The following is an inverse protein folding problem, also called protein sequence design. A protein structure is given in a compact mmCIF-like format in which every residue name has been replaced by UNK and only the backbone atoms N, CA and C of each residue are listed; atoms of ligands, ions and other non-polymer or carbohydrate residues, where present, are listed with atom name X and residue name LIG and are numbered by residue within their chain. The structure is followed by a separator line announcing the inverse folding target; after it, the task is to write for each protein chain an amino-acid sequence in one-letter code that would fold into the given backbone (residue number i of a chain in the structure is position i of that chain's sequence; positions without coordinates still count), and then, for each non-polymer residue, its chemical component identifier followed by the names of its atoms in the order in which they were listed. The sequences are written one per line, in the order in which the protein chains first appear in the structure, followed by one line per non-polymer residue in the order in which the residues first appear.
data_IF_804700568374
#
_entry.id   IF_804700568374
#
_cell.length_a   1.000
_cell.length_b   1.000
_cell.length_c   1.000
_cell.angle_alpha   90.00
_cell.angle_beta   90.00
_cell.angle_gamma   90.00
#
_symmetry.space_group_name_H-M   'P 1'
#
loop_
_entity.id
_entity.type
_entity.pdbx_description
1 polymer ?
#
# COMPACT_ATOMS: atom_id res chain seq x y z
N UNK A 1 -3.90 32.85 9.32
CA UNK A 1 -4.84 32.76 8.29
C UNK A 1 -5.27 31.30 9.11
N UNK A 2 -6.27 31.02 8.92
CA UNK A 2 -7.33 29.54 9.34
C UNK A 2 -6.65 28.39 8.04
N UNK A 3 -5.79 28.05 8.40
CA UNK A 3 -5.18 27.14 7.57
C UNK A 3 -6.91 26.33 6.49
N UNK A 4 -6.88 26.45 5.55
CA UNK A 4 -7.83 25.70 4.75
C UNK A 4 -8.06 24.56 4.87
N UNK A 5 -8.72 23.41 5.29
CA UNK A 5 -9.04 22.15 5.77
C UNK A 5 -9.28 21.44 4.59
N UNK A 6 -8.29 20.80 3.69
CA UNK A 6 -8.73 20.14 2.63
C UNK A 6 -9.36 18.92 2.24
N UNK A 7 -10.42 19.05 1.24
CA UNK A 7 -11.21 17.48 1.41
C UNK A 7 -9.80 16.07 1.35
N UNK A 8 -10.81 14.64 1.35
CA UNK A 8 -10.13 13.58 1.06
C UNK A 8 -10.14 13.42 -0.61
N UNK A 9 -11.44 13.71 -1.48
CA UNK A 9 -10.88 14.41 -2.76
C UNK A 9 -9.94 15.26 -2.93
N UNK A 10 -9.89 16.55 -2.62
CA UNK A 10 -8.98 17.36 -2.97
C UNK A 10 -7.63 16.57 -3.10
N UNK A 11 -7.13 16.21 -1.91
CA UNK A 11 -5.81 15.35 -1.76
C UNK A 11 -5.49 14.10 -2.86
N UNK A 12 -6.84 13.09 -2.71
CA UNK A 12 -6.99 12.52 -3.81
C UNK A 12 -6.54 13.02 -5.02
N UNK A 13 -6.67 14.21 -5.87
CA UNK A 13 -6.70 14.68 -7.29
C UNK A 13 -5.00 15.45 -7.23
N UNK A 14 -5.09 15.91 -6.41
CA UNK A 14 -3.17 16.56 -6.10
C UNK A 14 -2.54 15.13 -6.05
N UNK A 15 -2.93 14.34 -5.33
CA UNK A 15 -1.78 12.64 -5.43
C UNK A 15 -1.81 12.25 -6.53
N UNK A 16 -3.15 12.00 -7.89
CA UNK A 16 -2.91 11.67 -9.06
C UNK A 16 -2.26 12.93 -10.10
N UNK A 17 -2.07 14.31 -9.83
CA UNK A 17 -1.58 14.95 -10.38
C UNK A 17 0.18 15.11 -10.10
N UNK A 18 0.56 14.50 -8.58
CA UNK A 18 1.69 13.91 -8.64
C UNK A 18 2.11 12.73 -9.14
N UNK A 19 1.38 11.89 -9.47
CA UNK A 19 1.85 10.43 -9.96
C UNK A 19 1.85 10.61 -11.41
N UNK A 20 1.63 12.01 -12.00
CA UNK A 20 1.77 11.99 -13.10
C UNK A 20 0.44 12.17 -14.34
N UNK A 21 -0.80 12.05 -13.85
CA UNK A 21 -2.07 12.44 -13.80
C UNK A 21 -2.77 13.19 -14.90
N UNK A 22 -1.68 14.16 -14.92
CA UNK A 22 -1.57 15.76 -15.43
C UNK A 22 -1.63 15.67 -16.97
N UNK A 23 -0.39 14.30 -17.30
CA UNK A 23 0.00 14.26 -18.09
C UNK A 23 -0.07 12.76 -18.90
N UNK A 24 -0.18 11.10 -18.28
CA UNK A 24 -0.87 10.56 -18.41
C UNK A 24 -1.91 9.59 -17.52
N UNK A 25 -2.39 8.48 -17.79
CA UNK A 25 -3.11 7.81 -17.62
C UNK A 25 -2.66 6.97 -16.26
N UNK A 26 -2.70 7.54 -15.07
CA UNK A 26 -2.40 6.68 -13.54
C UNK A 26 -3.34 5.40 -12.91
N UNK A 27 -3.00 4.23 -12.74
CA UNK A 27 -3.75 3.19 -12.18
C UNK A 27 -4.16 3.80 -10.55
N UNK A 28 -5.36 3.16 -10.32
CA UNK A 28 -5.56 3.61 -8.73
C UNK A 28 -4.81 2.96 -7.41
N UNK A 29 -3.57 2.18 -7.33
CA UNK A 29 -3.05 1.46 -7.04
C UNK A 29 -1.31 2.32 -6.60
N UNK A 30 -1.22 2.69 -7.86
CA UNK A 30 0.14 3.80 -7.72
C UNK A 30 -0.50 5.26 -6.66
N UNK A 31 -1.56 5.72 -7.21
CA UNK A 31 -2.40 6.95 -6.27
C UNK A 31 -2.40 6.48 -4.92
N UNK A 32 -3.12 5.34 -4.72
CA UNK A 32 -3.55 4.84 -2.91
C UNK A 32 -1.96 4.76 -2.20
N UNK A 33 -1.47 3.56 -3.01
CA UNK A 33 -0.17 3.88 -2.35
C UNK A 33 0.87 5.26 -2.19
N UNK A 34 1.08 5.84 -3.27
CA UNK A 34 1.76 7.22 -2.98
C UNK A 34 0.78 7.97 -1.95
N UNK A 35 -0.38 8.16 -1.67
CA UNK A 35 -1.25 8.51 -0.59
C UNK A 35 -0.52 8.29 0.84
N UNK A 36 -0.79 6.94 1.03
CA UNK A 36 -0.60 5.98 1.96
C UNK A 36 1.29 6.48 2.32
N UNK A 37 1.75 6.81 1.85
CA UNK A 37 3.13 7.04 2.69
C UNK A 37 3.23 8.16 3.07
N UNK A 38 2.55 9.16 2.44
CA UNK A 38 2.89 10.71 3.05
C UNK A 38 1.40 11.12 3.98
N UNK A 39 0.52 9.92 4.05
CA UNK A 39 -0.87 10.28 5.12
C UNK A 39 -1.31 8.83 5.19
N UNK A 40 -0.38 7.73 5.78
CA UNK A 40 -0.97 6.75 6.66
C UNK A 40 -2.38 6.95 7.59
N UNK A 41 -2.62 7.95 8.14
CA UNK A 41 -3.42 8.28 8.81
C UNK A 41 -4.62 8.22 8.65
N UNK A 42 -4.81 8.63 6.78
CA UNK A 42 -5.90 9.31 6.31
C UNK A 42 -6.21 8.38 5.42
N UNK A 43 -5.19 7.25 4.36
CA UNK A 43 -5.19 6.45 3.48
C UNK A 43 -4.49 4.94 3.88
N UNK A 44 -4.66 4.84 5.02
CA UNK A 44 -3.78 3.35 6.01
C UNK A 44 -5.75 2.84 6.50
N UNK A 45 -5.58 1.29 6.19
CA UNK A 45 -6.71 0.35 6.21
C UNK A 45 -7.42 0.78 8.03
N UNK A 46 -8.59 0.64 7.83
CA UNK A 46 -9.43 1.10 9.59
C UNK A 46 -8.49 0.24 10.53
N UNK A 47 -8.37 -1.60 9.97
CA UNK A 47 -8.18 -2.28 11.04
C UNK A 47 -7.17 -2.83 11.07
N UNK A 48 -6.14 -2.63 9.69
CA UNK A 48 -4.54 -2.55 9.68
C UNK A 48 -4.04 -0.92 9.43
N UNK A 49 -3.77 0.10 10.18
CA UNK A 49 -2.92 0.90 9.44
C UNK A 49 -1.62 0.76 8.85
N UNK A 50 -0.95 0.08 8.96
CA UNK A 50 -0.28 0.04 8.41
C UNK A 50 0.11 -0.78 6.64
N UNK A 51 -1.25 -0.68 6.26
CA UNK A 51 -1.51 -1.01 5.21
C UNK A 51 -2.11 0.06 4.16
N UNK A 52 -1.81 0.38 3.09
CA UNK A 52 -3.12 1.25 2.46
C UNK A 52 -4.07 0.76 1.94
N UNK A 53 -4.81 1.73 2.15
CA UNK A 53 -6.29 1.76 2.05
C UNK A 53 -6.73 2.27 0.24
N UNK A 54 -6.85 1.57 -0.59
CA UNK A 54 -6.51 1.27 -2.04
C UNK A 54 -8.06 1.70 -1.97
N UNK A 55 -8.93 1.89 -1.30
CA UNK A 55 -10.45 2.08 -1.81
C UNK A 55 -10.69 3.17 -1.05
N UNK A 56 -10.52 3.78 -0.93
CA UNK A 56 -10.25 5.41 -0.25
C UNK A 56 -10.09 5.88 -1.41
N UNK A 57 -8.90 5.89 -2.04
CA UNK A 57 -8.39 6.42 -3.23
C UNK A 57 -9.50 6.12 -4.59
N UNK A 58 -9.84 4.97 -4.70
CA UNK A 58 -10.80 4.15 -5.63
C UNK A 58 -12.08 5.57 -5.39
N UNK A 59 -12.61 5.27 -4.31
CA UNK A 59 -14.08 5.71 -4.20
C UNK A 59 -13.83 7.54 -4.17
N UNK A 60 -12.70 8.13 -3.64
CA UNK A 60 -12.94 9.65 -4.34
C UNK A 60 -12.36 9.68 -5.35
N UNK A 61 -11.63 9.09 -6.73
CA UNK A 61 -11.37 9.15 -8.05
C UNK A 61 -12.83 8.85 -8.24
N UNK A 62 -13.86 7.23 -7.66
CA UNK A 62 -14.54 7.68 -8.99
C UNK A 62 -15.79 9.02 -8.20
N UNK A 63 -15.70 9.44 -7.35
CA UNK A 63 -16.67 10.70 -6.87
C UNK A 63 -16.18 11.55 -7.62
N UNK A 64 -14.88 12.43 -8.32
CA UNK A 64 -14.14 13.26 -8.52
C UNK A 64 -14.46 12.80 -10.26
N UNK A 65 -14.54 11.88 -11.00
CA UNK A 65 -15.79 11.70 -12.14
C UNK A 65 -16.98 11.87 -12.21
N UNK A 66 -17.36 12.06 -11.21
CA UNK A 66 -19.14 12.19 -11.25
C UNK A 66 -19.27 13.95 -11.28
N UNK A 67 -20.04 13.76 -12.15
CA UNK A 67 -20.89 15.59 -12.07
C UNK A 67 -21.98 15.96 -11.39
N UNK A 68 -21.84 16.02 -9.73
CA UNK A 68 -23.08 16.15 -8.87
C UNK A 68 -23.32 17.69 -9.21
N UNK A 69 -23.55 18.56 -9.87
CA UNK A 69 -24.07 20.08 -10.32
C UNK A 69 -22.90 20.84 -9.06
N UNK A 70 -24.35 22.19 -9.09
CA UNK A 70 -23.63 23.70 -8.93
C UNK A 70 -23.09 23.32 -7.23
N UNK A 71 -22.69 22.35 -6.59
CA UNK A 71 -22.51 22.22 -5.15
C UNK A 71 -20.92 21.70 -5.05
N UNK A 72 -20.55 20.93 -6.16
CA UNK A 72 -19.54 20.40 -6.54
C UNK A 72 -18.91 20.25 -8.16
N UNK A 73 -18.71 21.82 -8.36
CA UNK A 73 -18.66 22.37 -9.80
C UNK A 73 -17.87 21.87 -10.94
N UNK A 74 -16.91 20.72 -11.03
CA UNK A 74 -15.53 20.29 -11.52
C UNK A 74 -15.74 18.39 -11.55
N UNK A 75 -16.30 18.31 -13.02
CA UNK A 75 -15.83 17.13 -13.12
C UNK A 75 -14.02 16.72 -13.83
N UNK A 76 -13.08 16.63 -12.97
CA UNK A 76 -11.77 17.11 -13.06
C UNK A 76 -11.38 15.91 -13.46
N UNK A 77 -11.75 14.75 -13.77
CA UNK A 77 -11.49 13.73 -14.24
C UNK A 77 -11.66 13.33 -15.65
N UNK A 78 -10.84 12.98 -16.74
CA UNK A 78 -10.50 12.86 -18.13
C UNK A 78 -11.78 11.59 -18.24
N UNK A 79 -12.90 11.51 -19.31
CA UNK A 79 -13.80 10.17 -19.11
C UNK A 79 -12.91 9.27 -20.40
N UNK A 80 -12.65 8.03 -19.86
CA UNK A 80 -12.39 7.04 -20.36
C UNK A 80 -13.08 5.89 -21.29
N UNK A 81 -14.51 6.79 -21.50
CA UNK A 81 -15.63 5.67 -22.16
C UNK A 81 -15.29 5.95 -23.16
N UNK A 82 -14.50 6.55 -24.28
CA UNK A 82 -14.29 6.98 -25.30
C UNK A 82 -12.92 5.80 -25.20
N UNK A 83 -11.96 6.10 -24.53
CA UNK A 83 -10.73 5.18 -24.50
C UNK A 83 -11.72 3.16 -24.45
N UNK A 84 -12.63 3.47 -24.10
CA UNK A 84 -12.83 1.98 -23.45
C UNK A 84 -14.07 1.66 -24.89
N UNK A 85 -14.15 2.90 -25.45
CA UNK A 85 -15.17 2.77 -26.71
C UNK A 85 -14.16 2.21 -27.75
N UNK A 86 -13.14 3.10 -27.87
CA UNK A 86 -12.02 3.09 -29.31
C UNK A 86 -10.94 1.81 -28.94
N UNK A 87 -11.02 1.32 -27.59
CA UNK A 87 -10.28 -0.13 -27.64
C UNK A 87 -11.10 -1.41 -27.92
N UNK A 88 -12.67 -1.22 -27.61
CA UNK A 88 -13.13 -2.13 -28.35
C UNK A 88 -13.79 -2.51 -29.88
N UNK A 89 -13.82 -0.63 -30.38
CA UNK A 89 -13.44 -1.07 -31.84
C UNK A 89 -12.15 -1.13 -32.46
N UNK A 90 -11.12 -1.51 -31.96
CA UNK A 90 -9.94 -1.98 -32.02
C UNK A 90 -9.96 -3.37 -32.09
N UNK A 91 -10.67 -4.03 -31.76
CA UNK A 91 -10.39 -5.65 -31.18
C UNK A 91 -9.93 -6.43 -29.98
N UNK A 92 -9.29 -4.87 -28.92
CA UNK A 92 -8.34 -4.90 -28.18
C UNK A 92 -8.98 -6.26 -26.93
N UNK A 93 -8.30 -6.80 -26.70
CA UNK A 93 -8.57 -8.47 -25.91
C UNK A 93 -9.38 -7.26 -24.83
N UNK A 94 -10.60 -8.60 -23.82
CA UNK A 94 -11.18 -8.14 -22.82
C UNK A 94 -10.66 -7.69 -21.48
N UNK A 95 -9.19 -8.64 -22.04
CA UNK A 95 -7.98 -8.07 -20.19
C UNK A 95 -7.50 -6.69 -20.31
N UNK A 96 -7.65 -5.73 -21.46
CA UNK A 96 -6.74 -4.84 -21.38
C UNK A 96 -7.95 -3.91 -20.94
N UNK A 97 -9.34 -4.33 -21.17
CA UNK A 97 -10.11 -3.31 -20.81
C UNK A 97 -10.60 -3.87 -19.28
N UNK A 98 -9.82 -5.06 -18.80
CA UNK A 98 -10.18 -5.04 -17.33
C UNK A 98 -9.18 -4.76 -16.33
N UNK A 99 -7.85 -4.29 -16.38
CA UNK A 99 -6.72 -3.32 -15.66
C UNK A 99 -7.91 -2.82 -15.05
N UNK A 100 -6.99 -2.49 -13.44
CA UNK A 100 -7.71 -1.54 -12.59
C UNK A 100 -8.25 0.11 -13.15
N UNK A 101 -8.96 0.87 -12.90
CA UNK A 101 -9.47 2.03 -13.58
C UNK A 101 -8.25 2.67 -13.62
N UNK A 102 -8.02 3.27 -14.77
CA UNK A 102 -6.67 4.31 -14.91
C UNK A 102 -7.24 5.81 -14.56
N UNK A 103 -7.03 6.65 -14.23
CA UNK A 103 -7.63 7.83 -14.48
C UNK A 103 -6.30 9.21 -14.86
N UNK A 104 -7.16 10.09 -15.28
CA UNK A 104 -6.08 11.33 -15.51
C UNK A 104 -7.05 12.47 -15.73
N UNK A 105 -6.21 13.00 -15.38
CA UNK A 105 -7.18 14.66 -14.91
C UNK A 105 -7.41 15.62 -16.37
N UNK A 106 -8.12 15.47 -16.89
CA UNK A 106 -9.37 16.86 -17.90
C UNK A 106 -8.34 18.23 -17.55
N UNK A 107 -8.51 19.57 -18.49
CA UNK A 107 -8.08 20.13 -18.57
C UNK A 107 -8.44 21.14 -17.05
N UNK A 108 -9.70 21.08 -17.08
CA UNK A 108 -10.28 21.69 -15.67
C UNK A 108 -9.73 21.10 -14.61
N UNK A 109 -9.20 19.48 -14.20
CA UNK A 109 -8.67 19.00 -13.28
C UNK A 109 -6.57 19.48 -13.23
N UNK A 110 -6.08 19.33 -14.51
CA UNK A 110 -4.67 19.81 -14.86
C UNK A 110 -5.16 21.38 -14.18
N UNK A 111 -6.00 22.36 -14.58
CA UNK A 111 -5.44 24.02 -14.10
C UNK A 111 -5.92 23.93 -12.55
N UNK A 112 -7.17 23.39 -12.00
CA UNK A 112 -7.43 23.52 -10.54
C UNK A 112 -5.99 22.61 -9.85
N UNK A 113 -5.59 21.67 -10.32
CA UNK A 113 -4.19 20.74 -9.75
C UNK A 113 -2.89 22.03 -9.65
N UNK A 114 -2.82 22.87 -10.76
CA UNK A 114 -1.39 23.90 -11.08
C UNK A 114 -2.07 25.04 -9.80
N UNK A 115 -2.92 25.49 -10.00
CA UNK A 115 -3.43 26.40 -8.96
C UNK A 115 -3.56 25.80 -7.33
N UNK A 116 -3.70 24.98 -7.06
CA UNK A 116 -3.79 24.19 -5.74
C UNK A 116 -3.20 23.37 -5.32
N UNK A 117 -1.82 23.04 -5.71
CA UNK A 117 -0.68 21.84 -5.82
C UNK A 117 -0.19 22.26 -4.54
N UNK A 118 0.36 23.57 -4.48
CA UNK A 118 1.60 24.07 -3.38
C UNK A 118 0.96 24.44 -2.13
N UNK A 119 -0.64 24.57 -1.81
CA UNK A 119 -1.56 24.82 -1.04
C UNK A 119 -1.38 23.83 -0.27
N UNK A 120 -2.16 22.35 -1.05
CA UNK A 120 -1.73 21.46 -0.63
C UNK A 120 -1.20 20.78 -0.33
N UNK A 121 0.13 20.88 -0.90
CA UNK A 121 1.60 20.73 -0.29
C UNK A 121 1.75 20.76 0.85
N UNK A 122 1.53 22.24 0.78
CA UNK A 122 1.95 22.77 2.42
C UNK A 122 0.75 22.87 3.55
N UNK A 123 -0.40 22.02 3.25
CA UNK A 123 -1.40 21.85 4.08
C UNK A 123 -0.50 20.34 4.68
N UNK A 124 -0.66 19.57 3.42
CA UNK A 124 0.29 18.65 3.94
C UNK A 124 1.38 18.34 4.83
N UNK A 125 2.14 18.79 4.62
CA UNK A 125 3.69 18.98 4.88
C UNK A 125 3.55 19.45 6.31
N UNK A 126 2.74 20.56 6.44
CA UNK A 126 1.80 20.82 7.67
C UNK A 126 1.74 20.33 8.93
N UNK A 127 0.36 19.21 8.61
CA UNK A 127 -0.16 17.90 8.56
C UNK A 127 0.88 16.88 9.10
N UNK A 128 1.56 17.12 8.02
CA UNK A 128 2.93 15.88 8.42
C UNK A 128 3.33 16.19 9.37
N UNK A 129 3.66 17.64 9.40
CA UNK A 129 4.56 17.92 10.45
C UNK A 129 4.06 18.07 11.89
N UNK A 130 2.98 18.43 11.76
CA UNK A 130 1.65 18.46 12.99
C UNK A 130 1.46 17.02 13.88
N UNK A 131 1.69 16.15 12.77
CA UNK A 131 1.30 14.25 12.91
C UNK A 131 2.79 13.89 13.34
N UNK A 132 3.46 14.58 12.77
CA UNK A 132 4.93 14.04 13.64
C UNK A 132 5.27 15.13 15.07
N UNK A 133 4.26 16.11 15.21
CA UNK A 133 4.66 16.84 16.44
C UNK A 133 3.89 16.54 17.98
N UNK A 134 2.04 15.99 17.03
CA UNK A 134 1.14 15.27 17.37
C UNK A 134 1.47 13.83 17.74
N UNK A 135 2.86 12.92 16.87
CA UNK A 135 3.86 11.66 17.02
C UNK A 135 3.87 11.78 18.89
N UNK A 136 3.24 12.70 19.51
CA UNK A 136 3.34 12.39 21.27
C UNK A 136 1.54 11.66 21.17
N UNK A 137 1.24 12.08 20.38
CA UNK A 137 -0.59 11.56 21.14
C UNK A 137 -1.02 10.59 19.48
N UNK A 138 -0.13 9.83 18.46
CA UNK A 138 -0.76 8.72 17.69
C UNK A 138 -1.21 7.78 18.90
N UNK A 139 -2.18 6.98 18.58
CA UNK A 139 -2.32 5.75 19.49
C UNK A 139 -0.80 5.15 20.04
N UNK A 140 -0.46 5.56 20.90
CA UNK A 140 1.26 4.63 21.45
C UNK A 140 0.59 2.90 21.47
N UNK A 141 0.95 2.66 20.37
CA UNK A 141 0.86 1.35 20.08
C UNK A 141 2.26 0.92 21.13
N UNK A 142 2.10 0.56 22.49
CA UNK A 142 2.75 0.40 22.82
C UNK A 142 3.42 -1.25 21.98
N UNK A 143 5.08 -0.34 22.52
CA UNK A 143 6.12 -2.09 21.93
C UNK A 143 5.19 -3.50 22.24
N UNK A 144 4.38 -3.40 23.43
CA UNK A 144 3.72 -4.42 23.57
C UNK A 144 2.54 -4.88 22.76
N UNK A 145 1.97 -3.70 22.40
CA UNK A 145 0.80 -4.18 21.14
C UNK A 145 1.80 -4.15 19.64
N UNK A 146 2.81 -3.90 19.38
CA UNK A 146 3.48 -4.15 18.23
C UNK A 146 4.37 -5.50 18.26
N UNK A 147 4.55 -6.14 19.40
CA UNK A 147 4.82 -7.62 19.59
C UNK A 147 3.43 -8.24 19.45
N UNK A 148 2.63 -8.45 20.22
CA UNK A 148 1.38 -8.81 20.26
C UNK A 148 1.08 -8.75 19.12
N UNK A 149 0.56 -8.40 18.37
CA UNK A 149 0.54 -7.97 16.82
C UNK A 149 1.22 -8.92 15.85
N UNK A 150 2.61 -9.09 15.80
CA UNK A 150 3.73 -9.85 15.44
C UNK A 150 3.98 -11.06 15.64
N UNK A 151 3.61 -11.41 16.97
CA UNK A 151 3.69 -13.08 17.82
C UNK A 151 2.35 -13.44 17.30
N UNK A 152 1.11 -13.05 17.15
CA UNK A 152 -0.46 -13.20 16.40
C UNK A 152 -0.14 -13.70 15.06
N UNK A 153 0.43 -13.03 14.53
CA UNK A 153 0.71 -13.00 12.71
C UNK A 153 1.52 -14.51 12.72
N UNK A 154 2.59 -14.30 13.88
CA UNK A 154 3.12 -15.60 13.61
C UNK A 154 2.48 -16.48 14.14
N UNK A 155 1.59 -16.81 14.96
CA UNK A 155 0.76 -17.81 15.61
C UNK A 155 -0.05 -18.47 14.84
N UNK A 156 -0.59 -17.81 14.39
CA UNK A 156 -1.43 -17.97 13.18
C UNK A 156 -1.24 -18.52 12.14
N UNK A 157 0.40 -18.90 11.43
CA UNK A 157 0.66 -20.04 10.53
C UNK A 157 0.49 -21.34 10.89
N UNK A 158 -0.02 -22.17 9.60
CA UNK A 158 -0.13 -23.29 9.83
C UNK A 158 1.12 -24.31 10.31
N UNK A 159 2.11 -23.74 9.11
CA UNK A 159 3.55 -24.43 9.45
C UNK A 159 4.34 -23.93 10.78
N UNK A 160 3.94 -22.52 11.97
CA UNK A 160 4.00 -22.20 13.15
C UNK A 160 3.70 -23.63 13.86
N UNK A 161 2.73 -24.02 13.75
CA UNK A 161 2.35 -25.46 14.77
C UNK A 161 3.22 -26.31 14.12
N UNK A 162 3.58 -26.56 13.11
CA UNK A 162 3.84 -28.00 13.10
C UNK A 162 5.53 -27.34 13.50
N UNK A 163 5.99 -26.18 13.36
CA UNK A 163 7.15 -25.47 13.58
C UNK A 163 7.70 -25.75 14.95
N UNK A 164 6.49 -25.87 16.11
CA UNK A 164 6.39 -26.10 17.60
C UNK A 164 6.49 -27.04 17.84
N UNK A 165 6.36 -28.23 17.09
CA UNK A 165 5.95 -29.64 17.40
C UNK A 165 7.30 -30.34 17.62
N UNK A 166 8.52 -30.01 17.01
CA UNK A 166 9.51 -30.41 16.57
C UNK A 166 10.92 -29.75 16.39
N UNK A 167 11.11 -28.82 17.49
CA UNK A 167 11.92 -27.66 17.41
C UNK A 167 13.59 -28.03 17.08
N UNK A 168 14.24 -29.19 17.13
CA UNK A 168 15.17 -29.78 16.64
C UNK A 168 15.41 -30.03 15.19
N UNK A 169 14.16 -30.02 14.47
CA UNK A 169 13.89 -30.72 13.37
C UNK A 169 14.81 -29.75 12.21
N UNK A 170 15.66 -30.53 11.55
CA UNK A 170 15.84 -29.50 9.95
C UNK A 170 14.22 -29.42 9.26
N UNK A 171 14.02 -27.94 9.25
CA UNK A 171 12.83 -27.42 8.21
C UNK A 171 13.58 -27.45 6.97
N UNK A 172 12.32 -28.10 6.05
CA UNK A 172 12.73 -27.38 4.16
C UNK A 172 11.42 -26.35 4.34
N UNK A 173 11.94 -26.20 2.33
CA UNK A 173 10.70 -25.21 1.86
C UNK A 173 9.37 -26.28 1.98
N UNK A 174 9.20 -27.03 2.05
CA UNK A 174 7.84 -27.69 1.89
C UNK A 174 7.36 -27.79 3.34
N UNK A 175 7.90 -27.70 4.37
CA UNK A 175 7.55 -27.46 5.84
C UNK A 175 7.43 -26.10 6.22
N UNK A 176 7.97 -25.48 6.13
CA UNK A 176 7.88 -24.10 5.94
C UNK A 176 7.45 -23.34 4.64
N UNK A 177 6.86 -22.80 4.30
CA UNK A 177 6.39 -21.97 2.47
C UNK A 177 6.81 -20.94 2.87
N UNK A 178 7.14 -19.89 2.03
CA UNK A 178 7.80 -18.84 1.52
C UNK A 178 6.34 -17.55 1.27
N UNK A 179 5.29 -18.01 1.54
CA UNK A 179 4.30 -17.45 1.92
C UNK A 179 4.37 -17.04 3.23
N UNK A 180 4.75 -17.83 4.25
CA UNK A 180 4.49 -17.22 5.46
C UNK A 180 5.77 -16.71 5.81
N UNK A 181 7.00 -16.80 4.86
CA UNK A 181 8.06 -15.67 5.08
C UNK A 181 7.60 -13.74 4.95
N UNK A 182 6.44 -14.02 3.68
CA UNK A 182 5.93 -12.73 3.35
C UNK A 182 5.31 -12.40 4.19
N UNK A 183 4.06 -13.47 5.17
CA UNK A 183 3.32 -12.95 5.87
C UNK A 183 3.54 -12.40 7.43
N UNK A 184 4.81 -13.22 7.80
CA UNK A 184 5.55 -12.90 8.87
C UNK A 184 6.54 -11.58 9.24
N UNK A 185 6.82 -11.56 7.65
CA UNK A 185 7.59 -10.05 7.78
C UNK A 185 7.08 -8.93 7.18
N UNK A 186 5.68 -9.39 7.08
CA UNK A 186 4.86 -8.30 6.27
C UNK A 186 5.55 -7.50 5.00
N UNK A 187 5.58 -8.56 4.47
CA UNK A 187 6.29 -8.21 3.31
C UNK A 187 5.83 -8.13 2.03
N UNK A 188 6.14 -7.87 0.58
CA UNK A 188 5.75 -8.86 -0.97
C UNK A 188 7.16 -9.54 -1.56
N UNK A 189 6.93 -9.74 -2.79
CA UNK A 189 8.30 -10.05 -3.66
C UNK A 189 8.90 -8.97 -4.19
N UNK A 190 8.10 -7.70 -4.17
CA UNK A 190 8.36 -6.15 -4.90
C UNK A 190 9.76 -5.38 -3.91
N UNK A 191 9.20 -5.83 -2.27
CA UNK A 191 9.91 -5.20 -1.75
C UNK A 191 11.07 -4.69 -1.39
N UNK A 192 11.33 -3.33 -1.44
CA UNK A 192 13.05 -3.02 -1.62
C UNK A 192 13.97 -3.06 -0.18
N UNK A 193 14.91 -3.31 -1.17
CA UNK A 193 15.71 -3.78 0.38
C UNK A 193 16.02 -3.63 1.60
N UNK A 194 16.24 -2.24 1.51
CA UNK A 194 16.37 -1.43 2.49
C UNK A 194 14.79 -1.28 3.56
N UNK A 195 13.78 -1.59 2.70
CA UNK A 195 12.17 -1.78 3.39
C UNK A 195 12.25 -3.15 4.19
N UNK A 196 12.71 -4.30 3.70
CA UNK A 196 12.62 -5.50 3.87
C UNK A 196 13.65 -5.79 5.25
N UNK A 197 14.77 -5.41 5.42
CA UNK A 197 15.69 -4.98 6.53
C UNK A 197 15.14 -4.17 7.79
N UNK A 198 14.43 -3.24 7.14
CA UNK A 198 13.36 -2.71 8.10
C UNK A 198 12.23 -2.96 9.00
N UNK A 199 11.91 -4.22 8.03
CA UNK A 199 10.90 -5.42 8.69
C UNK A 199 10.85 -6.19 9.47
N UNK A 200 12.50 -6.69 8.99
CA UNK A 200 12.88 -7.40 9.81
C UNK A 200 13.76 -7.24 11.18
N UNK A 201 14.07 -6.10 10.98
CA UNK A 201 14.49 -5.89 12.20
C UNK A 201 13.55 -5.51 13.25
N UNK A 202 12.16 -4.94 13.00
CA UNK A 202 11.24 -4.80 13.76
C UNK A 202 10.87 -5.80 13.76
N UNK A 203 10.76 -6.90 13.05
CA UNK A 203 10.17 -8.42 13.60
C UNK A 203 10.80 -8.45 14.33
N UNK A 204 12.21 -9.02 14.49
CA UNK A 204 13.12 -9.44 15.36
C UNK A 204 12.92 -8.75 16.81
N UNK A 205 12.82 -7.52 16.73
CA UNK A 205 12.41 -6.92 17.97
C UNK A 205 11.58 -6.94 19.06
N UNK A 206 10.30 -7.59 17.59
CA UNK A 206 9.52 -7.56 18.42
C UNK A 206 9.05 -9.10 19.24
N UNK A 207 9.73 -9.90 18.59
CA UNK A 207 9.56 -11.42 19.80
C UNK A 207 10.69 -11.34 20.76
N UNK A 208 9.95 -12.13 21.84
CA UNK A 208 11.20 -12.27 22.94
C UNK A 208 12.79 -13.25 22.09
N UNK A 209 13.70 -12.99 22.31
CA UNK A 209 14.74 -13.88 22.72
C UNK A 209 14.72 -15.32 22.76
N UNK A 210 15.82 -16.00 22.10
CA UNK A 210 15.00 -17.25 22.07
C UNK A 210 13.76 -17.85 22.69
N UNK A 211 12.87 -17.37 21.59
CA UNK A 211 11.39 -17.97 22.07
C UNK A 211 10.93 -19.14 20.69
N UNK A 212 10.30 -19.25 20.95
CA UNK A 212 9.64 -20.33 19.55
C UNK A 212 9.48 -19.34 18.44
N UNK A 213 9.23 -18.81 18.62
CA UNK A 213 8.70 -17.23 17.28
C UNK A 213 9.70 -16.60 17.07
N UNK A 214 11.09 -16.45 17.53
CA UNK A 214 11.95 -16.12 17.61
C UNK A 214 13.08 -17.15 16.58
N UNK A 215 13.19 -18.44 16.79
CA UNK A 215 13.56 -19.53 16.59
C UNK A 215 13.00 -19.61 14.82
N UNK A 216 11.42 -19.44 14.69
CA UNK A 216 10.94 -19.60 13.55
C UNK A 216 10.97 -18.62 12.44
N UNK A 217 10.95 -17.02 13.16
CA UNK A 217 11.25 -16.02 12.46
C UNK A 217 12.60 -16.24 11.99
N UNK A 218 13.83 -16.43 12.34
CA UNK A 218 15.39 -17.18 12.11
C UNK A 218 14.97 -18.21 10.81
N UNK A 219 14.63 -18.84 11.13
CA UNK A 219 14.85 -20.34 10.43
C UNK A 219 13.71 -19.39 8.82
N UNK A 220 12.60 -18.41 8.71
CA UNK A 220 11.79 -18.44 7.47
C UNK A 220 13.24 -17.88 6.96
N UNK A 221 13.86 -16.53 7.98
CA UNK A 221 14.84 -15.87 7.07
C UNK A 221 16.36 -16.84 6.67
N UNK A 222 16.56 -17.84 7.00
CA UNK A 222 17.60 -18.21 7.00
C UNK A 222 17.41 -19.04 5.41
N UNK A 223 15.63 -19.52 5.03
CA UNK A 223 15.63 -20.07 3.84
C UNK A 223 15.31 -19.37 3.17
N UNK A 224 14.80 -17.96 3.11
CA UNK A 224 14.09 -17.09 1.85
C UNK A 224 14.85 -15.77 1.76
N UNK A 225 15.53 -15.45 2.57
CA UNK A 225 15.73 -14.01 3.11
C UNK A 225 16.85 -13.56 1.54
N UNK A 226 17.75 -15.15 0.98
CA UNK A 226 18.11 -14.66 -0.09
C UNK A 226 17.75 -14.35 -1.72
N UNK A 227 16.55 -15.37 -1.54
CA UNK A 227 15.78 -15.52 -2.87
C UNK A 227 14.17 -15.03 -2.56
N UNK A 228 14.09 -14.27 -1.82
CA UNK A 228 12.44 -13.33 -1.81
C UNK A 228 11.74 -12.91 -2.63
N UNK A 229 13.13 -12.63 -3.50
CA UNK A 229 12.85 -11.67 -5.00
C UNK A 229 12.89 -12.36 -5.91
N UNK A 230 13.76 -13.44 -6.09
CA UNK A 230 13.00 -14.41 -7.48
C UNK A 230 12.49 -15.26 -7.21
N UNK A 231 11.88 -15.57 -6.21
CA UNK A 231 10.77 -16.80 -6.35
C UNK A 231 9.71 -16.43 -7.49
N UNK A 232 8.50 -15.95 -7.58
CA UNK A 232 8.14 -15.63 -8.35
C UNK A 232 8.48 -15.58 -9.57
N UNK A 233 9.86 -14.82 -10.84
CA UNK A 233 10.08 -15.02 -11.65
C UNK A 233 10.77 -16.18 -11.78
N UNK A 234 11.53 -17.00 -11.08
CA UNK A 234 11.15 -18.77 -10.61
C UNK A 234 10.24 -19.64 -10.99
N UNK A 235 9.03 -19.04 -10.40
CA UNK A 235 7.51 -19.48 -10.54
C UNK A 235 6.85 -19.73 -11.92
N UNK A 236 7.05 -18.39 -12.02
CA UNK A 236 6.54 -18.43 -13.76
C UNK A 236 7.65 -18.69 -14.93
N UNK A 237 9.05 -19.18 -14.84
CA UNK A 237 9.54 -19.96 -15.42
C UNK A 237 9.37 -21.49 -15.43
N UNK A 238 9.09 -21.58 -13.96
CA UNK A 238 8.49 -23.33 -13.87
C UNK A 238 7.18 -23.74 -14.44
N UNK A 239 6.26 -22.38 -15.37
CA UNK A 239 5.05 -22.85 -15.21
C UNK A 239 5.11 -22.36 -16.99
N UNK A 240 6.19 -22.82 -17.89
CA UNK A 240 5.78 -22.35 -19.16
C UNK A 240 6.27 -23.51 -19.95
#
# INVERSE_FOLDING_TARGET
MPVKEWTKKEIVLWGLGMCGGTKGFVDTETVGVFLFERHPGIFGLKSHPQYPDIDVARVQLADAKRDKGADDPVRVIQDTDDRKRRARQRGDDKRVLSRDPMWKLNDEGIHWYNENREAIQRYIDSVTKLGERRGRGSIRVSAKQISAAVIERIRRRPSFAKFTRDLEATYTEEDLPILDFFEVFNIDAHTPENLFQSARTRTLAAVETDSVEDKYVIELSRLYEHRYRSYYDELLAQGG
#
